data_IF_584793096281
#
_entry.id   IF_584793096281
#
_cell.length_a   1.000
_cell.length_b   1.000
_cell.length_c   1.000
_cell.angle_alpha   90.00
_cell.angle_beta   90.00
_cell.angle_gamma   90.00
#
_symmetry.space_group_name_H-M   'P 1'
#
loop_
_entity.id
_entity.type
_entity.pdbx_description
1 polymer ?
#
# COMPACT_ATOMS: atom_id res chain seq x y z
N UNK A 1 -32.49 8.63 -1.40
CA UNK A 1 -33.28 9.12 -2.34
C UNK A 1 -32.40 9.14 -3.34
N UNK A 2 -33.15 8.34 -4.48
CA UNK A 2 -32.13 8.76 -5.59
C UNK A 2 -32.92 9.76 -6.66
N UNK A 3 -32.43 10.81 -6.92
CA UNK A 3 -33.02 11.85 -7.31
C UNK A 3 -33.32 12.08 -8.73
N UNK A 4 -31.92 11.47 -9.23
CA UNK A 4 -31.97 11.55 -11.01
C UNK A 4 -31.64 10.32 -11.78
N UNK A 5 -32.27 9.87 -12.85
CA UNK A 5 -32.63 8.66 -13.77
C UNK A 5 -30.51 8.62 -13.81
N UNK A 6 -29.78 7.90 -13.83
CA UNK A 6 -28.61 7.12 -13.90
C UNK A 6 -28.49 5.86 -13.67
N UNK A 7 -27.13 5.64 -13.77
CA UNK A 7 -26.58 4.38 -13.46
C UNK A 7 -26.16 4.79 -11.91
N UNK A 8 -26.49 3.48 -10.87
CA UNK A 8 -26.08 3.13 -9.41
C UNK A 8 -25.85 2.16 -9.24
N UNK A 9 -24.45 2.19 -8.50
CA UNK A 9 -23.89 1.14 -7.75
C UNK A 9 -24.05 0.90 -6.19
N UNK A 10 -24.27 -0.01 -5.80
CA UNK A 10 -24.61 -0.38 -4.74
C UNK A 10 -23.82 -1.61 -3.93
N UNK A 11 -23.27 -1.01 -2.73
CA UNK A 11 -22.33 -2.16 -1.69
C UNK A 11 -22.73 -2.98 -0.56
N UNK A 12 -22.74 -4.09 -0.57
CA UNK A 12 -22.86 -4.42 0.31
C UNK A 12 -21.55 -4.93 1.17
N UNK A 13 -21.63 -4.80 2.44
CA UNK A 13 -20.81 -5.20 3.22
C UNK A 13 -21.16 -6.34 4.03
N UNK A 14 -20.32 -7.39 4.61
CA UNK A 14 -20.92 -8.00 5.93
C UNK A 14 -19.25 -8.21 6.25
N UNK A 15 -19.44 -8.52 7.37
CA UNK A 15 -18.37 -9.00 8.61
C UNK A 15 -18.48 -10.32 8.95
N UNK A 16 -17.44 -10.80 8.51
CA UNK A 16 -16.91 -12.54 9.02
C UNK A 16 -16.95 -12.34 10.48
N UNK A 17 -17.73 -13.67 11.27
CA UNK A 17 -17.56 -13.60 12.78
C UNK A 17 -16.24 -14.12 12.79
N UNK A 18 -15.53 -13.95 13.94
CA UNK A 18 -14.11 -14.47 14.45
C UNK A 18 -14.00 -15.82 14.56
N UNK A 19 -15.45 -16.49 14.93
CA UNK A 19 -15.55 -18.04 14.72
C UNK A 19 -16.21 -18.92 13.52
N UNK A 20 -16.18 -17.84 12.61
CA UNK A 20 -16.36 -18.41 11.37
C UNK A 20 -15.62 -19.89 10.97
N UNK A 21 -16.05 -20.87 10.29
CA UNK A 21 -15.58 -21.59 9.90
C UNK A 21 -14.69 -21.62 8.51
N UNK A 22 -13.35 -22.35 8.33
CA UNK A 22 -13.04 -21.70 7.06
C UNK A 22 -13.56 -23.08 6.14
N UNK A 23 -13.50 -22.12 4.61
CA UNK A 23 -14.42 -23.38 3.63
C UNK A 23 -15.92 -23.01 3.71
N UNK A 24 -16.57 -22.29 4.42
CA UNK A 24 -18.44 -22.18 4.67
C UNK A 24 -18.17 -20.53 3.48
N UNK A 25 -19.30 -21.37 2.69
CA UNK A 25 -19.58 -19.88 1.56
C UNK A 25 -20.95 -19.12 2.58
N UNK A 26 -20.08 -17.91 2.17
CA UNK A 26 -20.82 -16.55 1.89
C UNK A 26 -21.73 -16.20 0.99
N UNK A 27 -23.02 -15.80 0.76
CA UNK A 27 -23.68 -15.41 -0.18
C UNK A 27 -24.67 -14.55 -0.17
N UNK A 28 -24.54 -13.71 -0.73
CA UNK A 28 -25.73 -12.80 -0.90
C UNK A 28 -26.29 -12.63 -1.81
N UNK A 29 -27.95 -12.50 -2.36
CA UNK A 29 -28.63 -12.27 -3.11
C UNK A 29 -29.70 -11.33 -3.12
N UNK A 30 -29.73 -10.41 -4.44
CA UNK A 30 -30.40 -9.32 -4.55
C UNK A 30 -31.72 -9.84 -4.89
N UNK A 31 -32.99 -9.54 -3.74
CA UNK A 31 -34.13 -10.54 -3.85
C UNK A 31 -35.23 -9.66 -4.16
N UNK A 32 -34.98 -8.08 -3.83
CA UNK A 32 -36.23 -7.44 -5.10
C UNK A 32 -35.94 -5.95 -4.70
N UNK A 33 -36.22 -4.49 -5.25
CA UNK A 33 -35.60 -3.83 -5.27
C UNK A 33 -36.96 -2.84 -4.91
N UNK A 34 -37.23 -1.92 -4.37
CA UNK A 34 -38.46 -0.90 -4.14
C UNK A 34 -38.17 0.55 -4.49
N UNK A 35 -38.43 0.86 -5.70
CA UNK A 35 -39.06 2.64 -5.77
C UNK A 35 -39.93 2.67 -6.24
N UNK A 36 -40.43 4.11 -5.37
CA UNK A 36 -41.46 5.16 -5.33
C UNK A 36 -42.66 3.88 -4.24
N UNK A 37 -42.04 3.17 -3.28
CA UNK A 37 -42.88 2.16 -2.88
C UNK A 37 -43.49 1.49 -3.61
N UNK A 38 -42.78 0.97 -4.84
CA UNK A 38 -43.84 -0.04 -5.66
C UNK A 38 -42.18 -0.93 -5.94
N UNK A 39 -42.84 -2.32 -5.57
CA UNK A 39 -41.72 -3.27 -5.91
C UNK A 39 -41.30 -3.27 -7.59
N UNK A 40 -39.77 -3.18 -7.62
CA UNK A 40 -39.34 -3.29 -8.94
C UNK A 40 -38.31 -4.63 -9.21
N UNK A 41 -38.56 -5.50 -9.82
CA UNK A 41 -37.95 -7.00 -9.96
C UNK A 41 -36.78 -6.73 -10.80
N UNK A 42 -35.53 -6.95 -10.38
CA UNK A 42 -33.97 -6.98 -10.76
C UNK A 42 -34.25 -8.01 -12.17
N UNK A 43 -33.89 -7.19 -13.37
CA UNK A 43 -33.87 -7.84 -14.85
C UNK A 43 -33.14 -9.03 -14.78
N UNK A 44 -31.95 -9.27 -13.93
CA UNK A 44 -31.42 -10.91 -13.72
C UNK A 44 -31.53 -10.77 -11.60
N UNK A 45 -31.81 -11.98 -11.01
CA UNK A 45 -30.93 -12.05 -10.00
C UNK A 45 -29.21 -12.00 -9.60
N UNK A 46 -29.10 -11.06 -9.05
CA UNK A 46 -27.28 -10.33 -9.08
C UNK A 46 -27.17 -11.25 -7.82
N UNK A 47 -26.44 -12.75 -7.84
CA UNK A 47 -25.48 -13.16 -6.87
C UNK A 47 -24.34 -13.18 -6.40
N UNK A 48 -23.63 -13.07 -5.39
CA UNK A 48 -22.56 -12.99 -5.20
C UNK A 48 -21.93 -13.98 -4.10
N UNK A 49 -21.16 -14.65 -4.28
CA UNK A 49 -20.36 -15.71 -3.28
C UNK A 49 -19.38 -15.47 -3.04
N UNK A 50 -18.61 -15.67 -1.73
CA UNK A 50 -17.03 -16.15 -1.52
C UNK A 50 -17.11 -17.08 -0.32
N UNK A 51 -16.05 -17.68 -0.21
CA UNK A 51 -15.35 -18.97 1.22
C UNK A 51 -14.90 -17.58 2.15
N UNK A 52 -14.81 -18.29 3.24
CA UNK A 52 -13.96 -18.12 4.15
C UNK A 52 -12.45 -18.49 4.04
N UNK A 53 -11.62 -17.57 3.72
CA UNK A 53 -10.30 -18.26 3.48
C UNK A 53 -9.62 -17.98 5.18
N UNK A 54 -8.80 -18.84 5.39
CA UNK A 54 -7.84 -18.53 6.12
C UNK A 54 -6.83 -17.31 6.22
N UNK A 55 -6.64 -16.61 7.29
CA UNK A 55 -6.13 -15.08 7.33
C UNK A 55 -4.49 -15.93 7.25
N UNK A 56 -3.66 -14.50 6.68
CA UNK A 56 -1.79 -14.96 7.09
C UNK A 56 -1.77 -14.29 8.22
N UNK A 57 -0.77 -15.02 9.15
CA UNK A 57 0.01 -14.57 9.98
C UNK A 57 1.32 -15.65 9.82
N UNK A 58 2.60 -14.98 11.07
CA UNK A 58 3.93 -15.57 11.34
C UNK A 58 4.36 -14.75 10.28
N UNK A 59 5.87 -15.87 10.21
CA UNK A 59 6.71 -15.32 8.96
C UNK A 59 6.84 -16.40 7.61
N UNK A 60 7.51 -15.21 6.89
CA UNK A 60 7.51 -15.55 5.39
C UNK A 60 8.44 -15.22 5.19
N UNK A 61 9.53 -16.55 4.51
CA UNK A 61 10.46 -16.10 3.95
C UNK A 61 10.49 -15.82 2.61
N UNK A 62 10.89 -14.36 2.08
CA UNK A 62 11.66 -14.18 0.57
C UNK A 62 13.00 -14.34 0.25
N UNK A 63 13.19 -14.45 -0.68
CA UNK A 63 14.53 -14.86 -1.55
C UNK A 63 14.48 -15.70 -2.66
N UNK A 64 15.51 -15.87 -3.88
CA UNK A 64 15.97 -17.27 -4.06
C UNK A 64 15.70 -18.83 -3.67
N UNK A 65 15.77 -18.83 -2.27
CA UNK A 65 16.31 -20.10 -1.80
C UNK A 65 14.43 -20.38 -0.95
N UNK A 66 13.21 -19.26 -1.30
CA UNK A 66 12.61 -19.03 -0.67
C UNK A 66 11.43 -19.82 -1.44
N UNK A 67 9.83 -19.99 -0.77
CA UNK A 67 9.11 -19.88 -1.85
C UNK A 67 8.32 -18.85 -2.61
N UNK A 68 8.86 -17.40 -1.92
CA UNK A 68 8.34 -16.06 -2.87
C UNK A 68 10.00 -15.91 -3.25
N UNK A 69 10.20 -16.06 -4.55
CA UNK A 69 11.44 -15.61 -4.80
C UNK A 69 11.84 -14.14 -5.16
N UNK A 70 10.58 -13.05 -5.37
CA UNK A 70 10.41 -11.80 -5.33
C UNK A 70 10.01 -11.32 -4.21
N UNK A 71 9.73 -10.05 -3.68
CA UNK A 71 8.74 -9.28 -2.27
C UNK A 71 7.51 -8.85 -3.09
N UNK A 72 7.34 -8.45 -4.28
CA UNK A 72 5.98 -8.27 -4.88
C UNK A 72 5.41 -9.38 -4.93
N UNK A 73 5.70 -10.61 -4.91
CA UNK A 73 4.86 -12.06 -5.31
C UNK A 73 4.19 -12.43 -4.17
N UNK A 74 4.97 -12.01 -2.68
CA UNK A 74 4.95 -12.41 -1.07
C UNK A 74 3.57 -11.18 -0.78
N UNK A 75 3.49 -9.77 -1.37
CA UNK A 75 2.68 -9.57 -1.14
C UNK A 75 1.80 -9.56 -1.63
N UNK A 76 1.61 -10.17 -2.90
CA UNK A 76 0.23 -10.49 -3.55
C UNK A 76 -0.20 -11.40 -2.78
N UNK A 77 0.34 -12.55 -2.50
CA UNK A 77 0.14 -13.73 -1.22
C UNK A 77 -1.00 -13.45 -0.36
N UNK A 78 -0.39 -11.82 0.56
CA UNK A 78 -1.06 -11.11 1.55
C UNK A 78 -2.35 -10.72 1.43
N UNK A 79 -2.86 -10.40 -0.11
CA UNK A 79 -4.41 -9.77 -0.77
C UNK A 79 -5.49 -10.59 -0.12
N UNK A 80 -4.72 -11.82 -0.16
CA UNK A 80 -6.35 -12.72 0.43
C UNK A 80 -6.77 -12.77 2.32
N UNK A 81 -6.13 -11.86 2.57
CA UNK A 81 -5.67 -11.31 4.25
C UNK A 81 -5.05 -11.64 5.47
N UNK A 82 -5.19 -10.90 5.96
CA UNK A 82 -4.17 -11.08 7.38
C UNK A 82 -4.87 -11.06 8.60
N UNK A 83 -4.55 -12.09 9.56
CA UNK A 83 -5.44 -12.29 10.31
C UNK A 83 -4.00 -12.39 12.29
N UNK A 84 -3.23 -11.90 11.46
CA UNK A 84 -2.04 -12.04 12.90
C UNK A 84 -0.96 -10.91 11.74
N UNK A 85 -0.15 -10.38 13.11
CA UNK A 85 1.41 -9.92 12.48
C UNK A 85 2.26 -11.39 11.61
N UNK A 86 1.98 -10.33 10.30
CA UNK A 86 3.27 -11.37 9.51
C UNK A 86 4.68 -10.04 9.16
N UNK A 87 5.39 -10.89 9.35
CA UNK A 87 7.15 -10.34 8.74
C UNK A 87 7.45 -11.05 7.58
N UNK A 88 7.58 -10.57 6.33
CA UNK A 88 8.38 -10.95 5.42
C UNK A 88 9.86 -10.58 5.53
N UNK A 89 10.46 -11.78 5.77
CA UNK A 89 11.85 -12.21 6.17
C UNK A 89 12.65 -12.42 5.19
N UNK A 90 13.07 -11.26 4.79
CA UNK A 90 14.27 -10.96 3.21
C UNK A 90 15.88 -11.73 3.53
N UNK A 91 15.98 -12.09 2.80
CA UNK A 91 17.06 -13.12 1.89
C UNK A 91 18.15 -12.01 1.55
N UNK A 92 19.17 -12.17 1.96
CA UNK A 92 20.33 -11.53 2.10
C UNK A 92 20.39 -11.42 0.08
N UNK A 93 20.51 -10.09 -0.46
CA UNK A 93 20.49 -9.84 -2.09
C UNK A 93 20.14 -8.77 -2.84
N UNK A 94 20.45 -8.60 -3.94
CA UNK A 94 19.83 -7.30 -4.84
C UNK A 94 18.69 -7.83 -5.50
N UNK A 95 17.25 -6.69 -5.47
CA UNK A 95 16.21 -7.01 -5.56
C UNK A 95 15.73 -6.19 -6.83
N UNK A 96 15.97 -6.24 -7.78
CA UNK A 96 16.03 -5.54 -9.31
C UNK A 96 14.10 -4.98 -9.18
N UNK A 97 13.50 -4.81 -8.17
CA UNK A 97 12.08 -4.94 -8.17
C UNK A 97 11.06 -3.63 -7.88
N UNK A 98 10.20 -3.28 -8.02
CA UNK A 98 8.99 -2.04 -7.82
C UNK A 98 8.25 -2.83 -6.80
N UNK A 99 8.32 -2.57 -5.61
CA UNK A 99 7.36 -3.12 -4.46
C UNK A 99 5.86 -2.37 -4.27
N UNK A 100 5.11 -2.31 -4.39
CA UNK A 100 3.97 -1.70 -4.09
C UNK A 100 3.15 -2.76 -2.93
N UNK A 101 2.91 -1.96 -1.87
CA UNK A 101 2.12 -2.45 -0.82
C UNK A 101 1.27 -1.80 -0.63
N UNK A 102 -0.24 -2.55 -1.56
CA UNK A 102 -1.22 -1.72 -1.09
C UNK A 102 -1.98 -1.89 -0.26
N UNK A 103 -3.24 -1.52 0.37
CA UNK A 103 -4.43 -2.01 1.32
C UNK A 103 -4.65 -3.49 1.37
N UNK A 104 -3.97 -4.33 2.39
CA UNK A 104 -4.67 -5.68 2.43
C UNK A 104 -5.14 -5.64 4.24
N UNK A 105 -6.24 -6.46 3.48
CA UNK A 105 -7.59 -6.65 4.48
C UNK A 105 -6.74 -7.32 5.37
N UNK A 106 -7.20 -7.14 6.76
CA UNK A 106 -7.04 -7.54 8.30
C UNK A 106 -5.86 -6.79 8.78
N UNK A 107 -5.12 -5.61 8.16
CA UNK A 107 -4.29 -5.37 8.96
C UNK A 107 -4.92 -3.91 9.88
N UNK A 108 -4.09 -4.39 10.77
CA UNK A 108 -4.88 -3.07 11.87
C UNK A 108 -3.59 -3.41 13.16
N UNK A 109 -3.70 -2.66 14.38
CA UNK A 109 -2.98 -2.31 15.41
C UNK A 109 -2.23 -3.71 16.75
N UNK A 110 -3.10 -5.28 15.75
CA UNK A 110 -2.64 -6.02 16.37
C UNK A 110 -1.83 -6.93 15.24
N UNK A 111 -2.71 -6.53 14.20
CA UNK A 111 -2.26 -7.58 12.64
C UNK A 111 -1.40 -6.48 11.65
N UNK A 112 -0.08 -6.77 11.80
CA UNK A 112 0.86 -6.18 11.43
C UNK A 112 1.88 -6.32 10.38
N UNK A 113 2.06 -5.70 9.20
CA UNK A 113 3.19 -6.18 8.48
C UNK A 113 4.66 -5.83 8.43
N UNK A 114 5.75 -6.36 8.41
CA UNK A 114 6.86 -6.13 8.88
C UNK A 114 7.64 -6.47 7.57
N UNK A 115 8.40 -5.76 6.82
CA UNK A 115 9.24 -6.29 5.74
C UNK A 115 10.50 -5.93 6.11
N UNK A 116 11.29 -6.99 6.60
CA UNK A 116 12.97 -6.65 6.91
C UNK A 116 14.08 -7.41 6.53
N UNK A 117 15.25 -7.11 6.22
CA UNK A 117 16.47 -7.94 6.39
C UNK A 117 16.18 -9.37 7.38
N UNK A 118 16.85 -10.58 6.46
CA UNK A 118 16.54 -11.59 7.24
C UNK A 118 17.43 -11.83 8.44
N UNK A 119 18.94 -11.21 8.35
CA UNK A 119 19.71 -10.86 8.84
C UNK A 119 19.71 -9.58 10.17
N UNK A 120 18.73 -8.73 9.99
CA UNK A 120 18.86 -7.81 10.56
C UNK A 120 19.54 -6.33 10.40
N UNK A 121 20.64 -6.69 9.48
CA UNK A 121 21.57 -5.97 9.03
C UNK A 121 20.85 -4.96 7.56
N UNK A 122 21.12 -3.44 8.00
CA UNK A 122 20.86 -2.75 7.14
C UNK A 122 22.04 -2.89 5.98
N UNK A 123 21.13 -2.94 4.70
CA UNK A 123 22.68 -3.20 3.21
C UNK A 123 22.63 -4.39 2.99
N UNK A 124 22.22 -5.62 3.65
CA UNK A 124 22.42 -6.74 3.36
C UNK A 124 20.79 -7.09 2.47
N UNK A 125 19.83 -6.55 2.73
CA UNK A 125 19.03 -6.40 1.65
C UNK A 125 18.80 -5.52 0.55
N UNK A 126 19.12 -5.33 -0.95
CA UNK A 126 18.91 -4.20 -1.58
C UNK A 126 17.74 -4.51 -2.51
N UNK A 127 16.51 -3.20 -2.30
CA UNK A 127 15.89 -3.29 -3.30
C UNK A 127 16.42 -1.96 -4.33
N UNK A 128 15.90 -1.94 -5.36
CA UNK A 128 16.11 -1.29 -6.31
C UNK A 128 15.66 -0.79 -7.55
N UNK A 129 15.10 0.22 -8.63
CA UNK A 129 14.82 0.16 -9.80
C UNK A 129 15.25 1.16 -10.38
N UNK A 130 15.43 1.49 -11.74
CA UNK A 130 16.54 2.01 -12.06
C UNK A 130 15.71 2.78 -13.73
N UNK A 131 14.53 1.52 -13.97
CA UNK A 131 14.18 2.01 -15.07
C UNK A 131 12.60 2.59 -15.47
N UNK A 132 11.99 3.57 -14.62
CA UNK A 132 10.96 4.27 -14.71
C UNK A 132 10.40 4.77 -16.47
N UNK A 133 9.57 4.14 -16.60
CA UNK A 133 8.81 4.75 -18.02
C UNK A 133 8.29 6.07 -17.56
N UNK A 134 8.67 7.49 -18.46
CA UNK A 134 8.13 8.57 -17.99
C UNK A 134 7.25 8.51 -19.43
N UNK A 135 6.07 8.64 -18.79
CA UNK A 135 4.41 9.46 -19.35
C UNK A 135 4.43 10.77 -18.61
N UNK A 136 5.75 11.63 -19.07
CA UNK A 136 5.05 12.88 -18.79
C UNK A 136 5.44 13.36 -17.26
N UNK A 137 5.40 14.85 -16.89
CA UNK A 137 5.50 15.14 -15.70
C UNK A 137 3.89 15.18 -15.57
N UNK A 138 2.81 14.53 -14.99
CA UNK A 138 1.68 14.78 -14.44
C UNK A 138 1.54 15.07 -13.05
N UNK A 139 1.43 15.71 -11.85
CA UNK A 139 1.39 16.04 -10.68
C UNK A 139 0.04 15.08 -9.90
N UNK A 140 -0.57 14.54 -10.63
CA UNK A 140 -2.07 13.96 -10.60
C UNK A 140 -1.71 12.88 -10.90
N UNK A 141 -0.95 12.55 -12.15
CA UNK A 141 -0.24 11.10 -11.81
C UNK A 141 1.41 10.55 -11.21
N UNK A 142 1.53 11.37 -10.41
CA UNK A 142 2.75 11.40 -9.65
C UNK A 142 1.41 10.02 -8.36
N UNK A 143 0.81 9.71 -8.83
CA UNK A 143 -0.22 9.15 -7.76
C UNK A 143 0.36 7.11 -8.22
N UNK A 144 0.88 6.85 -9.55
CA UNK A 144 0.58 6.26 -9.90
C UNK A 144 2.12 5.16 -10.33
N UNK A 145 3.28 5.52 -10.24
CA UNK A 145 3.70 4.73 -10.42
C UNK A 145 5.44 5.35 -10.26
N UNK A 146 5.63 6.06 -9.01
CA UNK A 146 6.90 6.95 -9.01
C UNK A 146 7.88 6.17 -7.29
N UNK A 147 7.61 4.96 -7.06
CA UNK A 147 8.28 4.70 -6.09
C UNK A 147 9.32 3.43 -5.92
N UNK A 148 10.34 2.79 -5.69
CA UNK A 148 10.79 1.95 -5.45
C UNK A 148 10.02 1.04 -4.56
N UNK A 149 9.78 1.56 -3.59
CA UNK A 149 8.93 0.84 -2.90
C UNK A 149 7.80 2.11 -2.74
N UNK A 150 6.29 1.40 -2.88
CA UNK A 150 4.93 2.27 -2.82
C UNK A 150 4.16 1.95 -1.38
N UNK A 151 3.80 2.38 -1.08
CA UNK A 151 2.77 2.25 0.40
C UNK A 151 1.48 2.74 -0.32
N UNK A 152 0.89 1.69 -0.75
CA UNK A 152 -0.37 2.78 -1.09
C UNK A 152 -1.92 2.22 -0.67
N UNK A 153 -1.76 3.14 0.40
CA UNK A 153 -3.54 2.83 1.43
C UNK A 153 -3.26 2.03 2.24
N UNK A 154 -1.68 1.10 2.70
CA UNK A 154 -1.44 -0.21 3.55
C UNK A 154 -1.45 0.90 4.75
N UNK A 155 -1.49 -0.04 6.05
CA UNK A 155 -1.51 0.92 7.33
C UNK A 155 -0.80 -0.04 7.96
N UNK A 156 -0.32 0.13 9.32
CA UNK A 156 0.70 -0.50 10.62
C UNK A 156 1.82 -1.47 9.82
N UNK A 157 2.45 -1.02 8.56
CA UNK A 157 3.55 -1.26 8.08
C UNK A 157 4.82 -0.38 8.49
N UNK A 158 5.48 -1.67 8.65
CA UNK A 158 6.88 -1.43 8.79
C UNK A 158 8.07 -1.92 7.92
N UNK A 159 8.96 -1.12 7.09
CA UNK A 159 9.99 -1.42 6.34
C UNK A 159 11.37 -1.12 7.43
N UNK A 160 12.37 -2.52 7.73
CA UNK A 160 13.43 -2.25 8.72
C UNK A 160 14.36 -3.12 7.98
N UNK A 161 15.88 -2.45 8.34
CA UNK A 161 17.02 -2.98 8.28
C UNK A 161 16.99 -3.40 6.53
N UNK A 162 16.32 -2.34 5.69
CA UNK A 162 16.66 -2.35 4.32
C UNK A 162 17.42 -1.41 3.66
N UNK A 163 18.41 -1.55 2.56
CA UNK A 163 18.55 -0.64 1.78
C UNK A 163 17.77 -0.15 0.31
N UNK A 164 17.43 1.02 0.15
CA UNK A 164 16.44 1.16 -1.16
C UNK A 164 17.20 2.27 -1.70
N UNK A 165 17.15 2.13 -3.15
CA UNK A 165 17.42 3.10 -3.98
C UNK A 165 16.67 2.93 -5.27
N UNK A 166 17.55 4.16 -5.99
CA UNK A 166 17.53 4.24 -7.51
C UNK A 166 18.40 5.12 -8.20
N UNK A 167 19.11 4.75 -9.23
CA UNK A 167 19.96 5.15 -10.01
C UNK A 167 19.43 6.12 -11.25
N UNK A 168 18.28 6.29 -11.14
CA UNK A 168 17.48 7.01 -12.29
C UNK A 168 17.31 8.94 -11.79
N UNK A 169 18.13 9.37 -12.38
CA UNK A 169 18.40 11.15 -11.49
C UNK A 169 16.97 11.39 -11.73
N UNK A 170 16.08 11.02 -13.00
CA UNK A 170 14.61 12.21 -13.28
C UNK A 170 13.38 11.27 -12.67
N UNK A 171 13.64 10.63 -12.02
CA UNK A 171 12.08 10.07 -10.78
C UNK A 171 12.17 10.27 -9.73
N UNK A 172 10.79 10.36 -9.08
CA UNK A 172 10.91 11.61 -7.46
C UNK A 172 10.64 10.49 -6.71
N UNK A 173 10.76 9.17 -6.19
CA UNK A 173 10.54 8.85 -5.30
C UNK A 173 11.03 7.75 -5.27
N UNK A 174 12.12 7.41 -3.73
CA UNK A 174 12.47 6.05 -3.74
C UNK A 174 11.71 5.37 -2.81
N UNK A 175 10.78 6.18 -1.71
CA UNK A 175 9.89 5.32 -1.01
C UNK A 175 8.46 6.59 -0.91
N UNK A 176 7.62 5.91 -1.23
CA UNK A 176 6.59 6.75 -1.98
C UNK A 176 5.07 6.46 -0.84
N UNK A 177 4.55 6.98 0.05
CA UNK A 177 3.22 6.61 0.14
C UNK A 177 2.64 7.36 0.12
N UNK A 178 1.05 7.50 -0.55
CA UNK A 178 -0.21 7.89 -0.67
C UNK A 178 -1.32 7.09 -0.17
N UNK A 179 -2.65 7.44 -1.07
CA UNK A 179 -3.94 7.19 -0.55
C UNK A 179 -4.56 6.94 0.93
N UNK A 180 -3.83 7.57 1.62
CA UNK A 180 -4.35 7.46 3.38
C UNK A 180 -3.34 6.59 4.11
N UNK A 181 -2.48 6.20 3.92
CA UNK A 181 -1.11 4.79 4.58
C UNK A 181 -1.12 5.46 5.50
N UNK A 182 -1.80 5.01 6.35
CA UNK A 182 -1.18 5.49 8.21
C UNK A 182 -0.34 4.43 9.10
N UNK A 183 0.23 4.83 10.15
CA UNK A 183 1.09 3.77 10.79
C UNK A 183 2.25 3.15 10.34
N UNK A 184 2.74 3.71 9.35
CA UNK A 184 3.50 3.67 8.72
C UNK A 184 5.21 3.99 9.61
N UNK A 185 6.09 2.80 10.15
CA UNK A 185 7.71 3.07 10.61
C UNK A 185 8.92 2.28 9.30
N UNK A 186 9.86 3.22 8.96
CA UNK A 186 10.89 3.26 8.42
C UNK A 186 11.89 3.00 9.08
N UNK A 187 12.95 1.99 10.22
CA UNK A 187 13.57 1.85 11.14
C UNK A 187 14.83 1.17 10.27
N UNK A 188 15.91 1.57 10.27
CA UNK A 188 17.51 1.52 10.38
C UNK A 188 17.42 0.93 8.88
N UNK A 189 16.98 1.69 8.13
CA UNK A 189 16.72 1.72 6.43
C UNK A 189 17.82 2.76 5.96
N UNK A 190 18.72 2.28 4.38
CA UNK A 190 19.57 3.24 4.29
C UNK A 190 18.56 3.40 2.84
N UNK A 191 18.48 4.96 2.29
CA UNK A 191 17.62 4.88 1.23
C UNK A 191 18.23 6.14 1.24
N UNK A 192 18.86 5.77 -0.69
CA UNK A 192 19.84 7.00 -1.19
C UNK A 192 19.46 6.92 -3.12
N UNK A 193 19.64 7.82 -3.34
CA UNK A 193 19.80 8.01 -5.22
C UNK A 193 20.96 9.21 -5.28
N UNK A 194 21.34 9.13 -6.62
CA UNK A 194 22.08 9.80 -6.77
C UNK A 194 21.73 11.34 -6.46
N UNK A 195 23.05 12.67 -5.89
CA UNK A 195 22.64 13.47 -6.06
C UNK A 195 22.36 14.86 -7.18
N UNK A 196 21.19 15.47 -7.02
CA UNK A 196 19.89 16.00 -7.88
C UNK A 196 20.66 17.61 -7.61
N UNK A 197 20.90 18.17 -8.59
CA UNK A 197 21.01 19.89 -8.41
C UNK A 197 20.40 20.49 -9.32
N UNK A 198 19.33 20.06 -9.79
CA UNK A 198 18.52 20.73 -11.22
C UNK A 198 16.73 20.28 -10.40
N UNK A 199 16.14 21.35 -10.74
CA UNK A 199 14.60 21.22 -10.34
C UNK A 199 14.19 20.52 -11.20
N UNK A 200 14.79 20.28 -12.05
CA UNK A 200 13.93 19.38 -13.15
C UNK A 200 14.42 17.48 -12.93
N UNK A 201 15.29 17.23 -11.86
CA UNK A 201 15.46 15.98 -11.33
C UNK A 201 14.94 15.99 -9.44
N UNK A 202 13.77 15.95 -9.48
CA UNK A 202 13.79 16.21 -8.01
C UNK A 202 13.35 14.57 -7.42
N UNK A 203 14.10 13.54 -7.61
CA UNK A 203 14.15 13.03 -6.81
C UNK A 203 14.14 12.94 -5.12
N UNK A 204 13.14 12.53 -4.49
CA UNK A 204 12.63 12.31 -3.05
C UNK A 204 12.97 11.40 -2.38
N UNK A 205 13.66 11.27 -1.47
CA UNK A 205 13.95 9.89 -0.66
C UNK A 205 12.90 9.18 -0.33
N UNK A 206 12.05 10.10 0.44
CA UNK A 206 10.89 9.20 0.89
C UNK A 206 9.86 10.34 0.85
N UNK A 207 8.81 10.32 0.11
CA UNK A 207 7.61 11.06 -0.43
C UNK A 207 6.23 10.61 -0.01
N UNK A 208 5.89 11.57 1.08
CA UNK A 208 4.17 11.56 1.26
C UNK A 208 3.39 12.29 0.58
N UNK A 209 2.68 11.61 -0.33
CA UNK A 209 1.79 12.61 -0.96
C UNK A 209 0.68 12.41 -0.62
N UNK A 210 0.03 13.62 -0.87
CA UNK A 210 -2.01 13.54 -0.41
C UNK A 210 -2.49 13.88 -1.78
N UNK A 211 -3.52 13.52 -2.18
CA UNK A 211 -4.33 13.69 -3.39
C UNK A 211 -4.55 14.92 -2.67
N UNK A 212 -5.15 16.15 -2.98
CA UNK A 212 -6.36 17.27 -2.86
C UNK A 212 -7.43 16.95 -2.68
N UNK A 213 -7.71 16.21 -1.45
CA UNK A 213 -9.12 15.47 -1.56
C UNK A 213 -8.97 15.25 -0.26
N UNK A 214 -10.57 15.43 0.48
CA UNK A 214 -10.50 16.17 1.89
C UNK A 214 -10.01 14.19 2.58
N UNK A 215 -9.51 14.05 3.63
CA UNK A 215 -9.01 12.79 4.33
C UNK A 215 -8.05 12.02 4.02
N UNK A 216 -7.67 12.88 2.67
CA UNK A 216 -6.94 12.06 1.58
C UNK A 216 -4.93 11.91 2.33
N UNK A 217 -4.79 12.30 3.37
CA UNK A 217 -3.54 12.51 4.49
C UNK A 217 -2.94 11.24 4.24
N UNK A 218 -1.75 10.98 4.54
CA UNK A 218 -0.73 9.77 5.22
C UNK A 218 -0.73 10.19 6.76
N UNK A 219 -0.92 9.41 7.90
CA UNK A 219 -0.87 10.05 8.89
C UNK A 219 -0.26 8.98 9.75
N UNK A 220 0.72 9.29 11.16
CA UNK A 220 1.45 8.53 11.65
C UNK A 220 2.69 8.09 11.32
N UNK A 221 3.03 8.74 10.31
CA UNK A 221 4.71 8.08 9.76
C UNK A 221 5.61 8.74 10.56
N UNK A 222 6.88 7.35 10.97
CA UNK A 222 8.05 7.30 11.65
C UNK A 222 8.99 7.23 10.60
N UNK A 223 10.19 8.00 10.94
CA UNK A 223 11.30 7.51 10.12
C UNK A 223 12.73 7.56 11.01
N UNK A 224 13.34 6.49 11.61
CA UNK A 224 13.98 5.99 12.64
C UNK A 224 15.11 5.42 12.63
N UNK A 225 16.50 6.05 12.99
CA UNK A 225 17.51 5.26 12.63
C UNK A 225 18.06 4.90 11.50
N UNK A 226 17.07 5.38 10.09
CA UNK A 226 17.64 5.28 8.86
C UNK A 226 18.57 6.98 8.45
N UNK A 227 19.17 6.44 7.19
CA UNK A 227 20.39 6.89 6.25
C UNK A 227 19.57 7.45 5.52
N UNK A 228 19.26 8.83 5.01
CA UNK A 228 19.27 9.31 3.73
C UNK A 228 20.54 10.17 3.09
N UNK A 229 21.03 9.56 1.82
CA UNK A 229 21.59 10.13 0.83
C UNK A 229 21.05 9.90 -0.25
N UNK A 230 21.78 11.57 -0.77
CA UNK A 230 21.35 12.15 -2.32
C UNK A 230 20.49 12.52 -2.84
N UNK A 231 19.80 12.39 -3.61
CA UNK A 231 18.64 12.90 -4.10
C UNK A 231 18.43 14.41 -4.06
N UNK A 232 17.03 15.16 -4.32
CA UNK A 232 17.10 16.88 -4.51
C UNK A 232 16.31 16.81 -3.37
N UNK A 233 15.21 16.18 -2.44
CA UNK A 233 14.52 16.09 -1.12
C UNK A 233 15.05 14.71 -0.19
N UNK A 234 15.56 15.07 0.80
CA UNK A 234 15.52 13.84 1.92
C UNK A 234 14.08 13.17 1.78
N UNK A 235 12.86 14.34 2.77
CA UNK A 235 11.30 13.60 3.14
C UNK A 235 11.23 15.10 2.55
N UNK A 236 9.85 14.82 1.79
CA UNK A 236 8.94 15.60 1.17
C UNK A 236 7.82 14.93 2.66
N UNK A 237 6.54 16.47 2.76
CA UNK A 237 5.39 15.70 3.63
C UNK A 237 4.77 16.59 2.86
N UNK A 238 3.80 15.72 1.89
CA UNK A 238 2.51 16.52 1.68
C UNK A 238 0.95 16.52 1.60
N UNK A 239 0.46 17.59 2.34
CA UNK A 239 -0.96 16.89 3.10
C UNK A 239 -1.38 17.64 1.77
N UNK A 240 -3.06 17.83 2.17
CA UNK A 240 -4.17 17.77 1.49
C UNK A 240 -4.25 19.72 2.15
N UNK A 241 -4.70 20.35 0.69
CA UNK A 241 -4.97 21.74 0.62
C UNK A 241 -6.01 21.73 1.92
N UNK A 242 -6.87 21.33 1.81
CA UNK A 242 -8.55 20.94 2.89
C UNK A 242 -7.96 21.11 4.31
N UNK A 243 -8.41 22.32 4.72
CA UNK A 243 -8.16 22.40 6.75
C UNK A 243 -9.31 21.64 6.91
N UNK A 244 -10.41 21.10 7.33
CA UNK A 244 -11.40 20.66 8.57
C UNK A 244 -11.27 20.71 9.24
N UNK A 245 -12.23 22.51 8.82
CA UNK A 245 -12.37 23.11 10.20
C UNK A 245 -13.48 22.04 11.08
N UNK A 246 -12.96 22.40 12.54
CA UNK A 246 -14.13 21.70 13.13
C UNK A 246 -15.40 21.92 12.68
N UNK A 247 -16.34 20.90 13.23
CA UNK A 247 -17.95 21.12 13.09
C UNK A 247 -18.04 22.33 14.67
N UNK A 248 -18.71 23.26 14.55
CA UNK A 248 -19.10 24.36 15.89
C UNK A 248 -19.94 23.48 15.67
#
# INVERSE_FOLDING_TARGET
>A
TIEKAGEYHFWVAMNVAPTATIGQTLSVALTDVTANATAVQPISLQTASTNVAQGISGTINVGPSATYTTIQSAIEHLKTGIDGPVTLSIEKGEYNERVNIPHLPGLSSTNTLTLKAASGKRGDVHIFHNNFTKNGYDPDQMANDYGVVTIDGATHTTLQALEISTQDPTYPGVVHLRNKSRNITIDNCYIHAPLSTSIQQKVTLVNLYAKNEPNANNDHFSLQHSLLEGGYNGVRLGGTGFVSLPAE
#
